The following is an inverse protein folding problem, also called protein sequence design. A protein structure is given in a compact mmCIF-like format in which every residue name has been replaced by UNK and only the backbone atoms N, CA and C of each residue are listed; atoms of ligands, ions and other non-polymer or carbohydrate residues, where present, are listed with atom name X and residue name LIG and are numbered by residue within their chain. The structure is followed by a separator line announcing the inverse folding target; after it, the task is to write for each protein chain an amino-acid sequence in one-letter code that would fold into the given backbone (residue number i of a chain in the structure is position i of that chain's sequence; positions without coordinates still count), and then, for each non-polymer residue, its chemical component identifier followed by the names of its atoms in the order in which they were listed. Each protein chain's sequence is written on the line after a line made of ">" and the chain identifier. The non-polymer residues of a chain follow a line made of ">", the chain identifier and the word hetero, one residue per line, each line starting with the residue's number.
data_IF_530008767059
#
_entry.id   IF_530008767059
#
_cell.length_a   1.000
_cell.length_b   1.000
_cell.length_c   1.000
_cell.angle_alpha   90.00
_cell.angle_beta   90.00
_cell.angle_gamma   90.00
#
_symmetry.space_group_name_H-M   'P 1'
#
loop_
_entity.id
_entity.type
_entity.pdbx_description
1 polymer ?
#
# COMPACT_ATOMS: atom_id res chain seq x y z
N UNK A 1 -3.24 -28.71 -0.82
CA UNK A 1 -3.49 -27.70 0.68
C UNK A 1 -3.23 -26.94 0.02
N UNK A 2 -4.64 -25.42 0.22
CA UNK A 2 -4.94 -24.30 0.38
C UNK A 2 -4.26 -23.12 1.07
N UNK A 3 -2.87 -23.02 0.57
CA UNK A 3 -1.69 -21.64 1.32
C UNK A 3 -3.12 -20.70 1.18
N UNK A 4 -2.98 -20.60 2.61
CA UNK A 4 -3.89 -19.12 3.01
C UNK A 4 -3.20 -17.82 2.74
N UNK A 5 -3.70 -17.08 1.70
CA UNK A 5 -2.72 -15.66 1.57
C UNK A 5 -2.79 -15.10 2.56
N UNK A 6 -1.48 -15.08 3.39
CA UNK A 6 -1.44 -14.31 4.49
C UNK A 6 -1.27 -12.58 4.08
N UNK A 7 -2.35 -11.50 4.14
CA UNK A 7 -2.11 -10.55 3.75
C UNK A 7 -2.33 -9.78 4.98
N UNK A 8 -0.44 -8.94 5.48
CA UNK A 8 -0.75 -8.19 6.28
C UNK A 8 -0.57 -6.39 6.15
N UNK A 9 -0.77 -5.97 7.36
CA UNK A 9 -0.70 -4.38 7.27
C UNK A 9 0.23 -4.15 7.62
N UNK A 10 1.41 -3.31 7.13
CA UNK A 10 2.90 -2.75 7.12
C UNK A 10 2.68 -1.76 7.12
N UNK A 11 1.85 -0.65 6.74
CA UNK A 11 2.14 1.10 6.87
C UNK A 11 0.32 1.62 6.69
N UNK A 12 0.28 1.99 7.67
CA UNK A 12 -0.85 2.87 7.55
C UNK A 12 -0.72 4.37 8.21
N UNK A 13 -1.73 5.14 7.37
CA UNK A 13 -1.77 6.37 7.83
C UNK A 13 -2.50 7.53 6.80
N UNK A 14 -3.42 8.47 7.67
CA UNK A 14 -4.31 9.16 6.75
C UNK A 14 -5.29 7.84 5.96
N UNK A 15 -5.41 8.73 4.96
CA UNK A 15 -6.27 7.81 3.82
C UNK A 15 -5.65 6.80 3.01
N UNK A 16 -4.45 6.38 3.75
CA UNK A 16 -3.77 5.64 2.76
C UNK A 16 -3.15 4.14 3.55
N UNK A 17 -2.89 2.98 3.28
CA UNK A 17 -2.85 1.57 3.79
C UNK A 17 -2.00 0.85 3.12
N UNK A 18 -0.71 0.47 3.10
CA UNK A 18 0.25 -0.83 2.50
C UNK A 18 -0.20 -2.39 3.38
N UNK A 19 -0.31 -2.74 2.24
CA UNK A 19 -0.58 -4.37 2.77
C UNK A 19 0.29 -5.16 2.00
N UNK A 20 1.05 -5.62 2.76
CA UNK A 20 2.08 -7.01 2.35
C UNK A 20 1.45 -8.41 2.43
N UNK A 21 1.51 -8.98 0.80
CA UNK A 21 0.89 -10.54 0.53
C UNK A 21 2.11 -10.94 -0.38
N UNK A 22 2.26 -12.40 0.20
CA UNK A 22 3.17 -13.45 -0.62
C UNK A 22 2.60 -13.71 -2.26
N UNK A 23 3.27 -13.44 -3.11
CA UNK A 23 3.07 -14.08 -4.37
C UNK A 23 4.24 -14.52 -4.66
N UNK A 24 4.02 -16.00 -4.75
CA UNK A 24 4.85 -17.09 -5.53
C UNK A 24 6.29 -17.13 -4.35
N UNK A 25 6.38 -16.99 -3.29
CA UNK A 25 7.20 -17.07 -2.07
C UNK A 25 8.28 -15.40 -2.34
N UNK A 26 7.43 -14.83 -2.80
CA UNK A 26 8.17 -13.49 -2.88
C UNK A 26 7.17 -12.29 -2.19
N UNK A 27 7.93 -11.54 -1.18
CA UNK A 27 6.76 -10.57 -0.58
C UNK A 27 6.65 -9.46 -1.31
N UNK A 28 5.00 -9.14 -1.55
CA UNK A 28 4.46 -8.11 -2.64
C UNK A 28 3.64 -7.01 -1.67
N UNK A 29 3.87 -5.55 -1.53
CA UNK A 29 3.05 -4.58 -1.38
C UNK A 29 1.75 -4.24 -2.42
N UNK A 30 0.69 -3.94 -1.69
CA UNK A 30 -0.28 -3.54 -2.01
C UNK A 30 -0.50 -1.95 -1.27
N UNK A 31 -0.50 -0.83 -2.06
CA UNK A 31 -1.48 0.23 -1.78
C UNK A 31 -2.12 0.73 -1.86
N UNK A 32 -3.13 1.16 -0.76
CA UNK A 32 -4.40 1.14 -1.07
C UNK A 32 -4.63 2.76 -0.34
N UNK A 33 -5.68 3.34 -1.05
CA UNK A 33 -6.71 4.60 -0.83
C UNK A 33 -7.42 4.27 -0.15
N UNK A 34 -7.94 4.84 1.52
CA UNK A 34 -9.06 4.55 2.27
C UNK A 34 -10.23 5.82 2.21
N UNK A 35 -11.13 5.15 2.83
CA UNK A 35 -12.18 4.09 3.22
C UNK A 35 -12.25 3.45 1.84
N UNK A 36 -12.61 3.42 0.83
CA UNK A 36 -12.81 2.72 0.04
C UNK A 36 -12.29 1.73 -0.67
N UNK A 37 -10.70 1.07 -0.19
CA UNK A 37 -9.47 0.44 -0.41
C UNK A 37 -9.61 0.11 -1.98
N UNK A 38 -9.49 1.33 -2.18
CA UNK A 38 -9.15 1.08 -4.09
C UNK A 38 -7.40 1.04 -3.57
N UNK A 39 -7.71 -0.04 -4.66
CA UNK A 39 -6.28 -0.36 -5.73
C UNK A 39 -5.41 0.95 -5.78
N UNK A 40 -4.32 1.23 -5.69
CA UNK A 40 -3.74 2.59 -6.13
C UNK A 40 -2.27 1.63 -6.86
N UNK A 41 -1.82 1.04 -6.20
CA UNK A 41 -0.40 0.26 -6.74
C UNK A 41 -0.05 -0.78 -6.42
N UNK A 42 0.36 -1.40 -6.71
CA UNK A 42 1.60 -2.75 -6.00
C UNK A 42 2.70 -2.36 -6.33
N UNK A 43 3.89 -2.77 -5.20
CA UNK A 43 5.25 -2.80 -5.03
C UNK A 43 6.17 -4.45 -5.21
N UNK A 44 7.06 -4.26 -5.24
CA UNK A 44 7.90 -5.25 -5.22
C UNK A 44 8.71 -5.20 -3.46
N UNK A 45 9.14 -3.49 -3.44
CA UNK A 45 10.14 -3.25 -2.50
C UNK A 45 9.05 -1.92 -1.54
N UNK A 46 8.89 -2.32 -0.07
CA UNK A 46 8.74 -1.44 1.06
C UNK A 46 8.47 -0.02 0.94
N UNK A 47 9.77 0.19 0.85
CA UNK A 47 10.53 1.49 0.51
C UNK A 47 10.02 2.84 -0.71
N UNK A 48 9.81 1.61 -1.43
CA UNK A 48 9.50 2.16 -2.89
C UNK A 48 7.89 2.78 -2.76
N UNK A 49 7.13 1.84 -2.11
CA UNK A 49 5.53 1.75 -1.68
C UNK A 49 4.90 2.78 -0.22
N UNK A 50 6.36 3.27 0.48
CA UNK A 50 6.18 4.13 1.46
C UNK A 50 6.42 5.56 0.47
N UNK A 51 7.36 5.32 -0.05
CA UNK A 51 8.06 6.70 -1.15
C UNK A 51 6.54 7.35 -1.71
N UNK A 52 6.16 6.64 -2.19
CA UNK A 52 4.78 6.83 -3.50
C UNK A 52 4.00 6.87 -2.27
N UNK A 53 3.41 6.68 -1.57
CA UNK A 53 2.36 7.02 -0.69
C UNK A 53 2.27 8.59 -0.13
N UNK A 54 3.88 8.68 0.59
CA UNK A 54 3.89 9.94 1.15
C UNK A 54 4.16 10.91 0.01
N UNK A 55 4.53 10.91 -1.57
CA UNK A 55 3.99 11.76 -2.39
C UNK A 55 3.00 12.15 -2.72
N UNK A 56 1.79 10.67 -2.54
CA UNK A 56 0.70 10.86 -2.75
C UNK A 56 0.03 12.24 -1.98
N UNK A 57 0.55 11.65 -0.76
CA UNK A 57 -0.37 12.44 0.75
C UNK A 57 0.29 14.06 0.34
N UNK A 58 1.52 14.48 -0.18
CA UNK A 58 2.26 15.18 0.12
C UNK A 58 1.12 16.11 -1.16
N UNK A 59 1.28 15.54 -2.41
CA UNK A 59 0.07 16.33 -3.68
C UNK A 59 -1.14 16.43 -3.16
N UNK A 60 -1.61 15.72 -1.96
CA UNK A 60 -3.34 16.25 -2.35
C UNK A 60 -3.20 17.11 -0.87
N UNK A 61 -2.22 17.10 0.26
CA UNK A 61 -2.34 18.32 1.14
C UNK A 61 -1.60 19.96 0.44
N UNK A 62 -0.86 19.83 -0.52
CA UNK A 62 -0.86 20.92 -1.50
C UNK A 62 -2.11 21.51 -2.85
N UNK A 63 -3.03 20.64 -2.44
CA UNK A 63 -3.90 21.02 -3.61
C UNK A 63 -5.31 21.23 -2.83
N UNK A 64 -5.46 21.50 -1.13
CA UNK A 64 -6.17 21.87 -0.20
C UNK A 64 -6.18 23.19 0.33
N UNK A 65 -5.21 23.61 -0.08
CA UNK A 65 -4.40 24.86 0.39
C UNK A 65 -4.88 26.71 -0.96
#
# INVERSE_FOLDING_TARGET
>A
MRQQIKSKIVYKRRDFEITESQRCNEPFYWAYRLPYYENVKGFKDLKEAKNYINDLIKREGEKNQ
#
